data_IF_640132898235
#
_entry.id   IF_640132898235
#
_cell.length_a   1.000
_cell.length_b   1.000
_cell.length_c   1.000
_cell.angle_alpha   90.00
_cell.angle_beta   90.00
_cell.angle_gamma   90.00
#
_symmetry.space_group_name_H-M   'P 1'
#
loop_
_entity.id
_entity.type
_entity.pdbx_description
1 polymer ?
#
# COMPACT_ATOMS: atom_id res chain seq x y z
N UNK A 1 -1.04 -7.82 13.76
CA UNK A 1 -0.71 -7.82 12.20
C UNK A 1 -0.77 -6.13 12.14
N UNK A 2 -0.14 -5.27 11.59
CA UNK A 2 -0.12 -3.65 11.16
C UNK A 2 -0.01 -3.78 9.43
N UNK A 3 -0.93 -2.98 8.90
CA UNK A 3 -0.95 -2.55 7.89
C UNK A 3 0.33 -1.13 7.66
N UNK A 4 0.66 -1.08 6.75
CA UNK A 4 1.43 0.40 6.16
C UNK A 4 1.24 0.80 4.87
N UNK A 5 0.90 1.72 4.58
CA UNK A 5 0.85 2.18 2.80
C UNK A 5 1.74 3.05 2.54
N UNK A 6 2.31 2.69 1.04
CA UNK A 6 2.87 3.47 0.90
C UNK A 6 2.44 4.09 -0.59
N UNK A 7 2.12 5.54 -0.70
CA UNK A 7 1.64 5.89 -1.73
C UNK A 7 2.15 7.47 -2.76
N UNK A 8 1.37 7.65 -3.74
CA UNK A 8 2.35 8.48 -4.75
C UNK A 8 1.36 9.61 -4.65
N UNK A 9 0.11 9.35 -3.49
CA UNK A 9 -0.95 11.07 -3.50
C UNK A 9 -0.91 11.10 -2.05
N UNK A 10 -1.00 12.34 -1.68
CA UNK A 10 -1.60 12.97 -0.28
C UNK A 10 -3.35 12.41 -0.06
N UNK A 11 -3.83 12.38 -0.73
CA UNK A 11 -5.08 12.16 -1.06
C UNK A 11 -5.78 10.69 -0.51
N UNK A 12 -4.92 9.37 -0.78
CA UNK A 12 -4.86 8.16 -0.68
C UNK A 12 -4.37 7.79 0.84
N UNK A 13 -3.36 8.99 1.23
CA UNK A 13 -2.43 8.85 2.28
C UNK A 13 -3.67 9.25 3.60
N UNK A 14 -4.51 10.25 3.28
CA UNK A 14 -5.71 10.50 4.12
C UNK A 14 -6.63 9.77 4.25
N UNK A 15 -7.31 9.08 3.08
CA UNK A 15 -8.37 8.44 2.82
C UNK A 15 -8.11 7.41 4.29
N UNK A 16 -6.44 6.36 3.24
CA UNK A 16 -6.23 5.67 4.86
C UNK A 16 -6.12 6.00 5.93
N UNK A 17 -5.37 6.60 7.07
CA UNK A 17 -5.33 7.00 7.99
C UNK A 17 -6.75 7.53 8.56
N UNK A 18 -7.96 7.88 7.71
CA UNK A 18 -9.37 7.73 7.98
C UNK A 18 -9.71 6.13 8.79
N UNK A 19 -9.04 5.30 7.96
CA UNK A 19 -9.69 3.83 8.34
C UNK A 19 -8.28 3.60 9.67
N UNK A 20 -7.50 4.27 9.73
CA UNK A 20 -6.97 3.80 11.38
C UNK A 20 -5.39 3.37 10.16
N UNK A 21 -5.09 3.33 8.79
CA UNK A 21 -3.63 2.78 8.22
C UNK A 21 -2.91 4.08 8.33
N UNK A 22 -1.36 3.83 8.95
CA UNK A 22 -0.31 4.76 9.16
C UNK A 22 0.50 4.20 7.52
N UNK A 23 1.15 5.09 6.80
CA UNK A 23 1.61 5.38 5.60
C UNK A 23 2.59 6.28 5.60
N UNK A 24 3.31 6.37 4.49
CA UNK A 24 3.71 7.75 3.71
C UNK A 24 3.93 8.07 1.97
N UNK A 25 3.96 9.13 1.86
CA UNK A 25 3.93 9.26 -0.06
C UNK A 25 5.23 9.58 -0.42
N UNK A 26 5.70 8.74 -1.00
CA UNK A 26 6.71 8.57 -2.32
C UNK A 26 6.56 9.13 -3.57
N UNK A 27 7.57 9.73 -4.38
CA UNK A 27 7.24 10.17 -5.54
C UNK A 27 8.55 9.67 -6.31
N UNK A 28 8.28 8.75 -7.39
CA UNK A 28 9.80 8.10 -7.87
C UNK A 28 10.28 6.92 -7.28
N UNK A 29 11.27 6.53 -7.92
CA UNK A 29 11.81 5.41 -7.43
C UNK A 29 12.59 5.53 -6.67
N UNK A 30 13.23 6.80 -6.33
CA UNK A 30 14.41 6.86 -5.02
C UNK A 30 13.74 6.92 -3.99
N UNK A 31 12.03 7.72 -4.01
CA UNK A 31 11.63 8.12 -2.87
C UNK A 31 11.18 6.75 -2.41
N UNK A 32 10.58 6.08 -2.83
CA UNK A 32 9.92 4.49 -3.30
C UNK A 32 10.90 3.47 -2.54
N UNK A 33 12.12 3.49 -2.84
CA UNK A 33 13.20 2.43 -2.47
C UNK A 33 13.14 3.05 -1.16
N UNK A 34 13.43 4.16 -0.64
CA UNK A 34 13.44 4.36 0.83
C UNK A 34 12.16 4.51 1.74
N UNK A 35 11.21 4.57 0.98
CA UNK A 35 10.07 3.95 1.84
C UNK A 35 10.11 2.69 2.01
N UNK A 36 10.10 1.33 1.10
CA UNK A 36 10.43 -0.05 1.44
C UNK A 36 11.26 -0.28 2.18
N UNK A 37 12.50 0.50 2.12
CA UNK A 37 13.36 0.00 3.08
C UNK A 37 13.13 0.50 4.70
N UNK A 38 12.63 1.43 5.05
CA UNK A 38 11.79 1.80 6.30
C UNK A 38 10.72 0.52 6.90
N UNK A 39 10.02 0.00 5.83
CA UNK A 39 9.45 -1.67 6.02
C UNK A 39 9.69 -2.35 6.69
N UNK A 40 11.51 -2.37 6.57
CA UNK A 40 11.63 -3.72 7.12
C UNK A 40 12.49 -3.41 8.30
N UNK A 41 12.01 -2.51 8.83
CA UNK A 41 13.14 -2.12 9.99
C UNK A 41 11.43 -2.40 11.12
N UNK A 42 10.27 -2.95 10.65
CA UNK A 42 8.76 -2.41 10.94
C UNK A 42 8.49 -3.61 11.38
N UNK A 43 8.24 -4.26 12.93
CA UNK A 43 7.77 -5.53 13.00
C UNK A 43 6.27 -5.72 13.26
N UNK A 44 6.10 -6.86 13.10
CA UNK A 44 5.12 -7.51 12.80
C UNK A 44 4.01 -7.03 11.87
N UNK A 45 4.79 -6.02 11.24
CA UNK A 45 4.06 -5.60 9.44
C UNK A 45 4.05 -6.93 8.63
N UNK A 46 2.24 -7.18 8.56
CA UNK A 46 1.47 -8.19 8.07
C UNK A 46 1.00 -8.21 6.22
N UNK A 47 0.87 -6.85 6.22
CA UNK A 47 0.30 -6.22 5.15
C UNK A 47 1.25 -4.79 4.87
N UNK A 48 1.46 -5.09 3.39
CA UNK A 48 2.00 -3.56 2.84
C UNK A 48 0.97 -3.30 1.65
N UNK A 49 0.55 -1.87 1.34
CA UNK A 49 -0.18 -1.71 0.82
C UNK A 49 0.99 -0.53 -0.11
N UNK A 50 0.44 -0.78 -1.38
CA UNK A 50 1.33 0.59 -2.20
C UNK A 50 0.75 0.61 -3.59
N UNK A 51 0.35 1.90 -3.93
CA UNK A 51 -0.38 2.26 -5.10
C UNK A 51 0.26 1.80 -6.47
N UNK A 52 -0.73 1.58 -7.28
CA UNK A 52 0.13 1.24 -8.46
C UNK A 52 1.40 1.69 -9.03
N UNK A 53 0.99 3.62 -8.98
CA UNK A 53 1.78 4.32 -9.60
C UNK A 53 3.59 3.99 -9.04
N UNK A 54 3.20 3.73 -7.37
CA UNK A 54 4.46 3.45 -6.50
C UNK A 54 5.09 1.91 -7.05
N UNK A 55 4.22 0.86 -7.00
CA UNK A 55 4.54 0.04 -7.16
C UNK A 55 5.31 -0.22 -9.00
N UNK A 56 4.64 0.81 -10.09
CA UNK A 56 5.55 0.91 -11.17
C UNK A 56 6.87 1.03 -11.33
N UNK A 57 7.40 2.24 -9.93
CA UNK A 57 8.69 3.00 -10.08
C UNK A 57 9.45 1.69 -9.30
N UNK A 58 8.87 0.57 -8.75
CA UNK A 58 9.97 -0.25 -8.12
C UNK A 58 9.33 -1.98 -8.48
N UNK A 59 9.41 -2.29 -10.12
CA UNK A 59 8.73 -3.52 -10.26
C UNK A 59 9.59 -4.59 -9.61
N UNK A 60 11.56 -4.41 -9.78
CA UNK A 60 12.20 -5.41 -9.13
C UNK A 60 11.67 -5.69 -7.24
N UNK A 61 11.31 -5.06 -6.95
CA UNK A 61 11.18 -4.91 -5.53
C UNK A 61 9.27 -5.81 -5.43
N UNK A 62 8.53 -5.85 -6.06
CA UNK A 62 7.37 -6.33 -6.36
C UNK A 62 7.29 -7.40 -6.66
N UNK A 63 8.27 -7.87 -7.20
CA UNK A 63 8.82 -9.12 -7.69
C UNK A 63 9.08 -9.98 -6.76
N UNK A 64 10.38 -9.52 -6.11
CA UNK A 64 11.50 -10.15 -5.24
C UNK A 64 10.38 -10.06 -3.21
N UNK A 65 9.20 -9.26 -3.43
CA UNK A 65 8.24 -9.47 -2.04
C UNK A 65 7.70 -10.41 -2.57
N UNK A 66 7.15 -10.69 -3.52
CA UNK A 66 5.98 -11.79 -4.17
C UNK A 66 6.60 -12.76 -4.18
N UNK A 67 7.22 -12.94 -4.63
CA UNK A 67 8.39 -14.74 -4.82
C UNK A 67 8.44 -14.79 -3.12
N UNK A 68 9.09 -13.90 -2.23
CA UNK A 68 9.56 -14.46 -1.01
C UNK A 68 8.42 -15.57 -0.17
N UNK A 69 7.35 -15.53 -0.34
CA UNK A 69 6.10 -16.11 0.60
C UNK A 69 6.22 -16.11 1.79
N UNK A 70 6.98 -14.43 2.65
CA UNK A 70 7.05 -14.09 3.89
C UNK A 70 6.22 -12.85 3.55
N UNK A 71 5.89 -12.64 4.95
CA UNK A 71 5.20 -11.13 5.38
C UNK A 71 6.52 -10.06 5.31
N UNK A 72 5.71 -9.31 4.44
CA UNK A 72 4.50 -8.65 4.80
C UNK A 72 3.85 -9.50 3.49
N UNK A 73 2.52 -9.44 3.25
CA UNK A 73 1.85 -9.48 1.89
C UNK A 73 1.94 -7.97 1.25
N UNK A 74 2.11 -8.21 -0.06
CA UNK A 74 1.91 -7.27 -0.82
C UNK A 74 0.55 -6.83 -1.63
N UNK A 75 -0.14 -5.68 -1.68
CA UNK A 75 -1.22 -5.89 -2.09
C UNK A 75 -1.26 -4.21 -2.86
N UNK A 76 -1.36 -4.43 -4.27
CA UNK A 76 -1.68 -2.75 -4.94
C UNK A 76 -2.86 -2.37 -5.17
N UNK A 77 -2.50 -0.96 -4.94
CA UNK A 77 -4.36 0.04 -4.77
C UNK A 77 -4.45 0.13 -6.08
N UNK A 78 -5.46 0.45 -7.06
CA UNK A 78 -5.63 0.92 -8.00
C UNK A 78 -5.36 2.62 -8.06
N UNK A 79 -4.96 3.05 -9.06
CA UNK A 79 -4.77 4.54 -9.44
C UNK A 79 -6.61 4.79 -8.97
N UNK A 80 -6.27 5.54 -8.27
CA UNK A 80 -8.15 6.74 -7.76
C UNK A 80 -8.14 7.65 -9.03
N UNK A 81 -7.40 7.78 -9.94
CA UNK A 81 -7.94 8.53 -11.17
C UNK A 81 -8.28 7.28 -11.85
N UNK A 82 -8.46 6.70 -11.73
CA UNK A 82 -8.65 5.76 -12.96
C UNK A 82 -10.34 5.21 -12.72
N UNK A 83 -10.96 5.39 -11.49
CA UNK A 83 -11.85 5.11 -10.99
C UNK A 83 -12.85 6.78 -10.47
N UNK A 84 -14.41 6.70 -11.13
CA UNK A 84 -15.29 7.58 -10.70
C UNK A 84 -15.83 6.82 -9.16
N UNK A 85 -15.66 6.13 -8.85
CA UNK A 85 -16.19 5.76 -7.52
C UNK A 85 -15.20 5.26 -6.70
N UNK A 86 -14.03 5.85 -6.87
CA UNK A 86 -12.93 5.75 -6.10
C UNK A 86 -13.15 5.48 -4.52
N UNK A 87 -13.37 6.11 -3.99
CA UNK A 87 -13.81 6.33 -2.24
C UNK A 87 -14.56 4.74 -2.07
N UNK A 88 -15.54 4.42 -2.55
CA UNK A 88 -16.42 3.35 -2.36
C UNK A 88 -15.56 1.84 -2.81
N UNK A 89 -14.56 2.12 -3.64
CA UNK A 89 -13.94 1.25 -4.54
C UNK A 89 -13.00 1.07 -3.76
N UNK A 90 -12.14 1.93 -3.13
CA UNK A 90 -10.70 2.00 -3.05
C UNK A 90 -10.89 0.59 -1.15
N UNK A 91 -11.97 1.49 -0.65
CA UNK A 91 -12.97 0.95 0.80
C UNK A 91 -12.67 -0.62 0.59
N UNK A 92 -13.63 -0.65 -0.24
CA UNK A 92 -14.40 -2.23 -0.23
C UNK A 92 -12.95 -3.12 -1.20
N UNK A 93 -12.35 -2.58 -2.30
CA UNK A 93 -11.03 -3.02 -2.54
C UNK A 93 -10.33 -3.54 -1.07
N UNK A 94 -9.83 -2.67 -0.29
CA UNK A 94 -8.94 -3.14 1.27
C UNK A 94 -9.66 -3.63 1.82
N UNK A 95 -11.26 -3.85 1.99
CA UNK A 95 -11.41 -4.80 2.86
C UNK A 95 -11.67 -6.20 2.16
N UNK A 96 -11.65 -6.55 0.87
CA UNK A 96 -11.87 -8.01 0.07
C UNK A 96 -10.11 -8.19 0.35
N UNK A 97 -9.31 -7.29 0.13
CA UNK A 97 -7.28 -7.44 0.08
C UNK A 97 -7.32 -8.03 1.52
N UNK A 98 -7.37 -7.43 2.24
CA UNK A 98 -7.25 -7.38 4.28
C UNK A 98 -8.04 -8.94 4.23
N UNK A 99 -9.53 -8.95 3.86
CA UNK A 99 -10.11 -9.79 4.71
C UNK A 99 -10.80 -9.58 6.33
N UNK A 100 -10.75 -8.16 6.25
CA UNK A 100 -11.05 -7.60 7.61
C UNK A 100 -12.54 -7.01 7.53
N UNK A 101 -13.22 -7.18 8.26
CA UNK A 101 -14.66 -6.15 7.94
C UNK A 101 -14.27 -4.87 8.76
N UNK A 102 -14.45 -4.30 8.06
CA UNK A 102 -14.33 -2.66 8.49
C UNK A 102 -15.85 -2.33 9.11
N UNK A 103 -16.33 -2.61 9.93
CA UNK A 103 -17.46 -2.28 10.61
C UNK A 103 -17.52 -1.44 11.66
#
# INVERSE_FOLDING_TARGET
MKVFLISDNHDTLVLMKLAGIKGVVAHGREESLKAFSQTLSMRDLGVLLVTEIVAETVPDKVVEMRRSGKPPLLVEIPDRHGSRRKEDFLTRYIREAIGVRLE
#
